data_IF_752583488264
#
_entry.id   IF_752583488264
#
_cell.length_a   1.000
_cell.length_b   1.000
_cell.length_c   1.000
_cell.angle_alpha   90.00
_cell.angle_beta   90.00
_cell.angle_gamma   90.00
#
_symmetry.space_group_name_H-M   'P 1'
#
loop_
_entity.id
_entity.type
_entity.pdbx_description
1 polymer ?
#
# COMPACT_ATOMS: atom_id res chain seq x y z
N UNK A 1 49.09 -32.59 -21.63
CA UNK A 1 47.79 -32.29 -21.33
C UNK A 1 46.82 -31.46 -20.00
N UNK A 2 47.28 -30.74 -19.11
CA UNK A 2 47.03 -30.51 -17.78
C UNK A 2 47.45 -29.51 -17.67
N UNK A 3 47.74 -28.59 -18.36
CA UNK A 3 47.80 -26.58 -18.35
C UNK A 3 46.44 -25.87 -18.41
N UNK A 4 45.75 -26.58 -19.22
CA UNK A 4 44.98 -25.67 -19.71
C UNK A 4 43.63 -25.64 -18.58
N UNK A 5 43.12 -26.33 -17.57
CA UNK A 5 42.09 -25.85 -16.35
C UNK A 5 42.74 -24.97 -15.74
N UNK A 6 43.53 -24.14 -14.87
CA UNK A 6 43.64 -23.44 -14.06
C UNK A 6 43.57 -21.55 -14.26
N UNK A 7 43.61 -21.65 -15.67
CA UNK A 7 43.62 -20.37 -16.36
C UNK A 7 41.55 -19.69 -16.19
N UNK A 8 40.80 -20.76 -16.60
CA UNK A 8 39.65 -20.45 -16.47
C UNK A 8 38.99 -19.91 -15.15
N UNK A 9 39.45 -20.37 -14.09
CA UNK A 9 38.88 -20.56 -12.72
C UNK A 9 39.33 -19.14 -12.38
N UNK A 10 40.29 -18.76 -12.70
CA UNK A 10 40.68 -16.97 -12.12
C UNK A 10 40.03 -16.12 -13.20
N UNK A 11 39.87 -16.14 -14.38
CA UNK A 11 39.10 -15.12 -15.24
C UNK A 11 37.78 -15.09 -14.40
N UNK A 12 37.04 -16.16 -14.15
CA UNK A 12 35.22 -16.04 -13.84
C UNK A 12 35.47 -15.69 -12.26
N UNK A 13 36.59 -15.70 -11.32
CA UNK A 13 36.21 -15.23 -9.98
C UNK A 13 36.44 -13.30 -10.18
N UNK A 14 37.24 -13.20 -10.97
CA UNK A 14 37.68 -11.76 -10.73
C UNK A 14 36.40 -11.19 -11.53
N UNK A 15 35.75 -11.13 -12.23
CA UNK A 15 34.52 -10.94 -13.25
C UNK A 15 33.55 -11.18 -11.99
N UNK A 16 33.17 -12.04 -11.42
CA UNK A 16 32.59 -12.11 -10.05
C UNK A 16 32.44 -10.84 -9.61
N UNK A 17 33.78 -10.84 -8.91
CA UNK A 17 34.36 -9.79 -8.02
C UNK A 17 33.81 -8.30 -8.41
N UNK A 18 34.55 -8.30 -9.90
CA UNK A 18 34.04 -7.15 -10.73
C UNK A 18 32.34 -6.81 -10.51
N UNK A 19 31.61 -7.67 -10.80
CA UNK A 19 30.03 -7.49 -11.02
C UNK A 19 29.54 -7.28 -9.82
N UNK A 20 30.42 -8.49 -8.80
CA UNK A 20 29.69 -7.70 -7.63
C UNK A 20 30.30 -6.48 -6.58
N UNK A 21 31.40 -5.90 -7.07
CA UNK A 21 32.02 -4.69 -6.60
C UNK A 21 31.13 -3.39 -7.51
N UNK A 22 30.66 -3.74 -8.95
CA UNK A 22 30.28 -2.80 -9.47
C UNK A 22 28.57 -2.73 -8.93
N UNK A 23 28.15 -4.04 -8.28
CA UNK A 23 26.80 -4.04 -7.85
C UNK A 23 26.51 -3.28 -6.85
N UNK A 24 27.84 -3.09 -5.70
CA UNK A 24 28.05 -2.46 -4.62
C UNK A 24 28.61 -1.29 -4.97
N UNK A 25 28.88 -0.51 -5.83
CA UNK A 25 29.69 0.95 -6.28
C UNK A 25 28.46 1.90 -6.70
N UNK A 26 27.57 1.70 -6.46
CA UNK A 26 26.34 2.94 -7.08
C UNK A 26 25.52 2.93 -6.11
N UNK A 27 25.19 2.65 -4.90
CA UNK A 27 24.67 3.14 -4.00
C UNK A 27 25.32 3.80 -2.79
N UNK A 28 26.47 4.42 -3.02
CA UNK A 28 26.39 5.65 -2.19
C UNK A 28 24.94 6.38 -1.91
N UNK A 29 24.06 6.39 -2.06
CA UNK A 29 23.25 7.38 -1.03
C UNK A 29 24.16 8.62 0.23
N UNK A 30 24.35 9.44 -0.66
CA UNK A 30 24.55 10.46 0.55
C UNK A 30 24.32 10.61 1.41
N UNK A 31 24.48 10.48 2.34
CA UNK A 31 24.11 10.95 3.98
C UNK A 31 23.35 12.11 3.68
N UNK A 32 22.17 11.94 3.28
CA UNK A 32 20.97 13.15 3.23
C UNK A 32 20.82 13.28 5.04
N UNK A 33 21.31 14.20 5.24
CA UNK A 33 21.19 14.48 7.18
C UNK A 33 19.71 14.19 7.54
N UNK A 34 19.72 13.40 8.31
CA UNK A 34 18.49 12.75 8.69
C UNK A 34 17.65 13.77 9.36
N UNK A 35 16.73 14.78 8.79
CA UNK A 35 15.59 15.38 9.72
C UNK A 35 14.68 14.55 10.52
N UNK A 36 14.33 15.41 11.94
CA UNK A 36 13.53 14.34 12.64
C UNK A 36 12.52 14.80 12.40
N UNK A 37 11.12 14.51 11.92
CA UNK A 37 9.69 14.09 11.51
C UNK A 37 9.17 15.21 13.14
N UNK A 38 8.34 16.21 12.73
CA UNK A 38 7.71 16.77 13.98
C UNK A 38 6.58 15.89 14.54
N UNK A 39 7.04 16.14 16.50
CA UNK A 39 6.29 15.11 17.25
C UNK A 39 5.04 14.71 16.66
N UNK A 40 4.29 15.93 16.42
CA UNK A 40 2.77 15.04 15.62
C UNK A 40 2.78 14.43 14.80
N UNK A 41 3.75 14.56 13.87
CA UNK A 41 4.05 13.76 12.83
C UNK A 41 4.62 12.04 13.41
N UNK A 42 5.21 12.30 14.22
CA UNK A 42 5.70 10.79 14.58
C UNK A 42 4.68 9.97 15.32
N UNK A 43 4.16 10.87 16.49
CA UNK A 43 2.70 10.00 16.84
C UNK A 43 1.93 9.44 16.42
N UNK A 44 1.85 10.35 15.30
CA UNK A 44 0.59 9.57 14.46
C UNK A 44 0.80 8.41 13.81
N UNK A 45 2.25 8.84 13.11
CA UNK A 45 2.95 7.39 12.30
C UNK A 45 3.12 5.85 13.29
N UNK A 46 3.41 6.56 14.57
CA UNK A 46 3.56 5.22 15.16
C UNK A 46 2.19 4.32 15.50
N UNK A 47 1.56 5.39 16.08
CA UNK A 47 0.10 4.97 16.22
C UNK A 47 -0.34 4.08 15.16
N UNK A 48 -0.94 4.61 14.14
CA UNK A 48 -0.58 4.14 12.66
C UNK A 48 0.30 2.58 12.29
N UNK A 49 1.23 2.95 12.51
CA UNK A 49 2.42 1.14 12.23
C UNK A 49 1.59 0.09 13.14
N UNK A 50 1.52 0.79 14.05
CA UNK A 50 0.50 -0.38 15.29
C UNK A 50 -1.09 -0.64 14.97
N UNK A 51 -1.78 0.42 14.67
CA UNK A 51 -3.00 -0.10 14.41
C UNK A 51 -3.38 -1.30 13.06
N UNK A 52 -2.68 -0.42 12.17
CA UNK A 52 -2.54 -1.24 10.61
C UNK A 52 -1.39 -2.69 10.54
N UNK A 53 -0.41 -2.89 11.43
CA UNK A 53 -0.11 -3.62 11.39
C UNK A 53 -1.27 -5.10 12.09
N UNK A 54 -1.63 -4.62 13.20
CA UNK A 54 -3.07 -5.25 13.53
C UNK A 54 -4.09 -5.73 12.96
N UNK A 55 -4.59 -4.64 11.79
CA UNK A 55 -5.61 -5.23 10.74
C UNK A 55 -4.98 -5.71 9.92
N UNK A 56 -3.58 -5.56 9.28
CA UNK A 56 -2.98 -6.78 8.72
C UNK A 56 -3.09 -7.98 8.71
N UNK A 57 -2.85 -8.38 10.59
CA UNK A 57 -2.83 -9.34 10.72
C UNK A 57 -3.93 -10.32 10.53
N UNK A 58 -5.41 -9.21 11.46
CA UNK A 58 -6.34 -9.54 11.15
C UNK A 58 -6.94 -9.82 9.65
N UNK A 59 -6.57 -9.44 8.80
CA UNK A 59 -6.94 -9.04 7.42
C UNK A 59 -6.53 -10.82 6.76
N UNK A 60 -5.26 -11.13 7.11
CA UNK A 60 -4.50 -12.45 6.93
C UNK A 60 -4.97 -13.87 7.39
N UNK A 61 -5.03 -13.32 8.75
CA UNK A 61 -5.89 -14.29 9.43
C UNK A 61 -7.37 -15.06 8.51
N UNK A 62 -8.33 -14.17 8.29
CA UNK A 62 -9.43 -14.00 7.60
C UNK A 62 -8.98 -15.05 6.53
N UNK A 63 -8.30 -14.27 5.60
CA UNK A 63 -8.41 -14.93 4.10
C UNK A 63 -7.37 -16.22 4.38
N UNK A 64 -6.85 -16.63 5.55
CA UNK A 64 -5.84 -17.78 5.76
C UNK A 64 -7.36 -18.86 6.26
N UNK A 65 -8.66 -18.60 6.72
CA UNK A 65 -9.48 -19.00 7.03
C UNK A 65 -9.54 -19.12 8.38
N UNK A 66 -8.75 -18.67 9.15
CA UNK A 66 -8.73 -18.78 10.71
C UNK A 66 -9.59 -17.81 11.49
N UNK A 67 -10.35 -16.85 10.78
CA UNK A 67 -11.49 -16.00 11.02
C UNK A 67 -13.00 -16.26 10.63
N UNK A 68 -13.42 -16.77 11.08
CA UNK A 68 -15.01 -17.81 10.61
C UNK A 68 -15.66 -16.64 10.38
N UNK A 69 -15.85 -15.39 10.31
CA UNK A 69 -17.22 -14.22 10.11
C UNK A 69 -16.38 -13.55 9.81
N UNK A 70 -15.38 -12.52 9.91
CA UNK A 70 -14.19 -11.25 9.70
C UNK A 70 -15.01 -10.61 10.25
N UNK A 71 -16.02 -10.14 11.08
CA UNK A 71 -16.05 -9.06 11.99
C UNK A 71 -15.06 -8.36 12.67
N UNK A 72 -14.70 -9.27 13.08
CA UNK A 72 -12.88 -8.34 13.73
C UNK A 72 -12.48 -7.99 12.84
N UNK A 73 -12.25 -7.92 11.71
CA UNK A 73 -11.59 -7.11 10.57
C UNK A 73 -12.38 -6.14 9.97
N UNK A 74 -13.83 -6.30 9.99
CA UNK A 74 -14.73 -5.59 9.39
C UNK A 74 -14.87 -4.00 10.46
N UNK A 75 -15.11 -4.50 11.90
CA UNK A 75 -15.18 -3.53 13.06
C UNK A 75 -13.75 -2.86 13.18
N UNK A 76 -12.57 -3.30 13.20
CA UNK A 76 -11.66 -2.85 13.55
C UNK A 76 -11.25 -1.92 12.23
N UNK A 77 -11.35 -2.24 11.48
CA UNK A 77 -11.79 -1.18 10.15
C UNK A 77 -12.27 0.13 10.48
N UNK A 78 -13.38 -0.44 10.61
CA UNK A 78 -14.40 1.17 10.92
C UNK A 78 -13.67 1.59 12.21
N UNK A 79 -13.26 1.36 12.99
CA UNK A 79 -12.78 2.07 14.01
C UNK A 79 -11.53 2.80 13.24
N UNK A 80 -10.67 1.81 13.02
CA UNK A 80 -9.72 2.57 12.41
C UNK A 80 -9.54 3.67 11.79
N UNK A 81 -10.39 3.41 10.72
CA UNK A 81 -10.63 4.81 9.39
C UNK A 81 -11.45 5.89 9.95
N UNK A 82 -11.78 5.62 11.03
CA UNK A 82 -12.96 6.53 11.64
C UNK A 82 -11.65 7.30 12.60
N UNK A 83 -10.91 6.58 13.46
CA UNK A 83 -9.86 7.47 14.32
C UNK A 83 -9.33 8.16 13.63
N UNK A 84 -8.48 7.38 12.24
CA UNK A 84 -7.69 8.38 11.72
C UNK A 84 -7.91 9.69 10.35
N UNK A 85 -8.70 9.56 10.25
CA UNK A 85 -9.81 10.54 9.62
C UNK A 85 -9.89 11.48 10.92
N UNK A 86 -10.79 11.07 11.67
CA UNK A 86 -10.69 12.33 12.70
C UNK A 86 -9.02 12.95 13.16
N UNK A 87 -8.54 12.36 13.41
CA UNK A 87 -7.15 12.54 13.62
C UNK A 87 -6.51 13.63 12.63
N UNK A 88 -6.78 13.22 11.46
CA UNK A 88 -6.04 14.41 9.71
C UNK A 88 -7.04 15.28 9.75
N UNK A 89 -8.22 15.26 10.40
CA UNK A 89 -9.19 16.21 10.33
C UNK A 89 -8.82 17.75 11.39
N UNK A 90 -8.38 17.09 12.23
CA UNK A 90 -8.12 18.43 13.64
C UNK A 90 -6.53 18.35 13.23
N UNK A 91 -5.81 17.91 13.32
CA UNK A 91 -4.25 17.63 13.29
C UNK A 91 -3.77 17.93 11.11
N UNK A 92 -4.59 18.46 10.80
CA UNK A 92 -3.89 18.47 9.25
C UNK A 92 -2.50 18.63 8.26
N UNK A 93 -1.77 18.86 9.54
CA UNK A 93 -0.02 18.86 9.32
C UNK A 93 0.57 18.08 9.63
N UNK A 94 -0.32 16.55 10.28
CA UNK A 94 0.54 15.68 10.06
C UNK A 94 0.54 14.36 9.11
N UNK A 95 0.16 15.27 8.15
CA UNK A 95 0.16 14.41 6.41
C UNK A 95 0.48 15.32 5.54
N UNK A 96 1.04 14.79 4.01
CA UNK A 96 1.26 15.92 3.04
C UNK A 96 0.32 16.78 2.89
N UNK A 97 -1.01 15.98 2.42
CA UNK A 97 -1.96 16.48 1.29
C UNK A 97 -3.50 16.28 2.31
N UNK A 98 -3.60 16.67 3.12
CA UNK A 98 -4.81 16.42 3.92
C UNK A 98 -6.66 16.47 3.29
N UNK A 99 -6.62 17.15 2.38
CA UNK A 99 -7.70 17.19 1.83
C UNK A 99 -7.77 15.67 0.80
N UNK A 100 -6.87 15.46 0.47
CA UNK A 100 -7.09 14.47 -0.50
C UNK A 100 -7.02 13.07 0.24
N UNK A 101 -6.12 12.62 1.35
CA UNK A 101 -6.03 12.13 2.32
C UNK A 101 -7.76 11.54 2.99
N UNK A 102 -8.08 12.95 3.46
CA UNK A 102 -9.82 12.83 3.88
C UNK A 102 -10.80 12.75 3.19
N UNK A 103 -10.78 12.90 1.62
CA UNK A 103 -11.21 12.36 0.87
C UNK A 103 -11.50 10.91 0.09
N UNK A 104 -10.09 10.39 0.48
CA UNK A 104 -9.86 8.91 0.28
C UNK A 104 -10.54 8.30 1.56
N UNK A 105 -10.08 8.41 3.04
CA UNK A 105 -10.93 8.09 4.24
C UNK A 105 -12.58 8.66 3.71
N UNK A 106 -13.46 9.05 3.55
CA UNK A 106 -14.61 9.26 3.21
C UNK A 106 -14.78 7.97 2.14
N UNK A 107 -14.10 8.03 1.17
CA UNK A 107 -14.50 7.11 0.14
C UNK A 107 -14.22 5.69 0.57
N UNK A 108 -13.42 5.04 1.16
CA UNK A 108 -12.79 3.93 1.86
C UNK A 108 -14.02 3.67 2.81
N UNK A 109 -14.66 4.38 3.64
CA UNK A 109 -15.36 4.39 4.86
C UNK A 109 -17.05 3.91 4.06
N UNK A 110 -17.36 5.04 3.06
CA UNK A 110 -18.31 3.94 2.38
C UNK A 110 -18.32 3.01 2.09
N UNK A 111 -17.07 2.36 1.46
CA UNK A 111 -17.02 1.00 0.81
C UNK A 111 -17.19 0.30 2.08
N UNK A 112 -16.46 0.55 2.86
CA UNK A 112 -16.57 -0.43 4.71
C UNK A 112 -18.38 -0.41 5.19
N UNK A 113 -18.73 0.23 4.48
CA UNK A 113 -20.11 -0.15 5.30
C UNK A 113 -21.22 -0.69 4.36
N UNK A 114 -20.59 -1.31 3.44
CA UNK A 114 -21.14 -2.31 2.45
C UNK A 114 -20.97 -3.73 3.55
N UNK A 115 -20.25 -4.10 4.05
CA UNK A 115 -20.74 -5.57 4.70
C UNK A 115 -21.14 -5.70 5.76
N UNK A 116 -21.50 -4.16 6.43
CA UNK A 116 -22.14 -4.41 7.35
C UNK A 116 -23.97 -4.55 7.54
N UNK A 117 -24.12 -4.31 5.98
CA UNK A 117 -25.27 -4.30 5.58
C UNK A 117 -25.42 -5.87 4.58
N UNK A 118 -24.39 -5.91 4.00
CA UNK A 118 -23.88 -7.24 3.23
C UNK A 118 -23.19 -8.13 3.57
N UNK A 119 -23.19 -8.75 4.61
CA UNK A 119 -22.24 -9.45 5.50
C UNK A 119 -21.43 -10.91 4.13
N UNK A 120 -21.71 -11.10 3.15
CA UNK A 120 -21.52 -11.97 1.79
C UNK A 120 -20.32 -10.84 1.35
N UNK A 121 -19.99 -9.49 1.04
CA UNK A 121 -19.00 -9.19 0.68
C UNK A 121 -18.10 -8.48 1.87
N UNK A 122 -17.58 -9.66 3.00
CA UNK A 122 -16.67 -9.04 4.02
C UNK A 122 -15.25 -9.70 3.09
N UNK A 123 -15.53 -10.45 2.28
CA UNK A 123 -14.31 -11.08 1.36
C UNK A 123 -13.77 -9.91 0.63
N UNK A 124 -14.58 -8.89 0.10
CA UNK A 124 -14.61 -8.06 -1.06
C UNK A 124 -13.67 -6.91 0.09
N UNK A 125 -13.96 -6.73 1.18
CA UNK A 125 -13.24 -6.01 2.30
C UNK A 125 -11.63 -6.30 2.50
N UNK A 126 -12.00 -7.83 2.64
CA UNK A 126 -10.56 -8.18 2.59
C UNK A 126 -9.07 -7.96 1.47
N UNK A 127 -10.08 -8.68 0.55
CA UNK A 127 -8.81 -7.61 -0.71
C UNK A 127 -8.43 -6.39 -1.19
N UNK A 128 -9.52 -5.61 -0.21
CA UNK A 128 -9.49 -4.01 -0.48
C UNK A 128 -8.00 -3.93 0.40
N UNK A 129 -8.61 -3.95 1.68
CA UNK A 129 -7.10 -4.27 3.03
C UNK A 129 -5.94 -4.69 2.93
N UNK A 130 -5.86 -5.62 2.04
CA UNK A 130 -4.55 -5.70 1.69
C UNK A 130 -3.83 -4.44 1.53
N UNK A 131 -4.43 -3.71 0.20
CA UNK A 131 -3.57 -1.92 0.01
C UNK A 131 -2.99 -1.62 1.75
N UNK A 132 -3.12 -1.85 2.23
CA UNK A 132 -3.16 -1.30 3.68
C UNK A 132 -1.56 -1.91 4.46
N UNK A 133 -1.11 -3.20 3.52
CA UNK A 133 0.20 -3.67 3.46
C UNK A 133 1.45 -2.21 3.30
N UNK A 134 0.85 -1.75 1.97
CA UNK A 134 1.90 -0.43 1.07
C UNK A 134 1.73 0.17 2.28
N UNK A 135 0.59 0.87 2.17
CA UNK A 135 0.61 1.41 3.22
C UNK A 135 1.12 1.72 4.96
N UNK A 136 1.65 0.51 5.14
CA UNK A 136 2.10 -0.08 6.15
C UNK A 136 3.37 0.38 6.36
N UNK A 137 4.25 -0.19 4.55
CA UNK A 137 5.28 0.24 4.48
C UNK A 137 5.87 1.43 3.88
N UNK A 138 5.00 2.13 3.70
CA UNK A 138 4.92 3.49 3.61
C UNK A 138 5.44 4.51 4.62
N UNK A 139 4.46 4.02 5.49
CA UNK A 139 4.98 4.93 7.33
C UNK A 139 5.94 3.83 8.38
N UNK A 140 6.55 2.79 7.64
CA UNK A 140 7.47 2.19 8.37
C UNK A 140 8.97 2.77 7.45
N UNK A 141 8.84 2.90 6.25
CA UNK A 141 10.11 4.18 5.57
C UNK A 141 10.41 4.99 5.38
N UNK A 142 9.64 5.68 6.36
CA UNK A 142 9.68 7.22 6.71
C UNK A 142 9.89 7.02 7.99
N UNK A 143 9.50 6.56 9.50
CA UNK A 143 9.44 6.42 10.20
C UNK A 143 11.23 5.73 11.08
N UNK A 144 11.36 4.56 9.96
CA UNK A 144 12.73 4.09 10.68
C UNK A 144 13.81 4.41 10.04
N UNK A 145 15.02 4.91 10.37
CA UNK A 145 16.36 5.23 9.59
C UNK A 145 16.99 4.20 9.60
N UNK A 146 16.81 2.78 10.20
CA UNK A 146 17.29 1.55 9.79
C UNK A 146 16.55 0.44 8.89
N UNK A 147 17.39 0.19 7.87
CA UNK A 147 17.07 -0.89 7.14
C UNK A 147 16.10 -0.37 5.89
N UNK A 148 16.27 0.75 5.24
CA UNK A 148 15.54 1.59 4.48
C UNK A 148 15.15 1.43 3.22
N UNK A 149 16.77 0.26 2.86
CA UNK A 149 16.50 -0.28 1.46
C UNK A 149 15.35 -1.28 1.31
N UNK A 150 15.44 -2.70 2.08
CA UNK A 150 14.51 -3.79 2.06
C UNK A 150 12.85 -2.74 2.28
N UNK A 151 13.02 -2.12 3.26
CA UNK A 151 11.50 -1.74 3.30
C UNK A 151 11.20 -0.84 1.86
N UNK A 152 11.84 -0.03 1.40
CA UNK A 152 12.06 0.74 -0.21
C UNK A 152 11.41 -0.46 -1.16
N UNK A 153 12.53 -1.08 -1.25
CA UNK A 153 12.04 -2.22 -2.43
C UNK A 153 10.68 -2.73 -2.04
N UNK A 154 10.52 -3.47 -0.97
CA UNK A 154 8.89 -3.71 -0.63
C UNK A 154 8.17 -2.87 -0.42
N UNK A 155 7.77 -1.66 -0.73
CA UNK A 155 7.25 -0.31 -0.77
C UNK A 155 6.80 -0.44 -2.00
N UNK A 156 7.73 -0.70 -2.52
CA UNK A 156 7.59 -0.18 -4.62
C UNK A 156 7.22 -1.47 -5.44
N UNK A 157 7.25 -2.49 -4.63
CA UNK A 157 7.11 -3.91 -5.07
C UNK A 157 5.51 -4.13 -4.68
N UNK A 158 5.12 -3.75 -3.33
CA UNK A 158 3.68 -3.76 -3.08
C UNK A 158 3.05 -2.49 -3.65
N UNK A 159 3.60 -1.54 -3.89
CA UNK A 159 2.59 0.16 -4.69
C UNK A 159 2.40 -0.98 -5.94
N UNK A 160 3.29 -1.16 -7.10
CA UNK A 160 3.17 -1.64 -7.82
C UNK A 160 1.83 -3.39 -8.25
N UNK A 161 2.03 -4.48 -7.55
CA UNK A 161 1.22 -4.89 -7.47
C UNK A 161 0.45 -4.63 -6.64
N UNK A 162 -0.23 -4.08 -5.34
CA UNK A 162 -1.68 -3.77 -5.11
C UNK A 162 -2.32 -2.92 -5.46
N UNK A 163 -2.06 -1.55 -5.41
CA UNK A 163 -2.08 0.00 -6.50
C UNK A 163 -2.28 0.14 -7.70
N UNK A 164 -1.47 -0.45 -8.32
CA UNK A 164 -1.18 -0.65 -10.09
C UNK A 164 -2.06 -1.71 -10.47
N UNK A 165 -1.85 -3.03 -10.32
CA UNK A 165 -3.18 -3.74 -10.64
C UNK A 165 -3.66 -4.53 -9.79
N UNK A 166 -3.74 -4.60 -8.68
CA UNK A 166 -4.91 -5.63 -7.78
C UNK A 166 -6.18 -4.66 -7.55
N UNK A 167 -5.95 -3.38 -7.44
CA UNK A 167 -6.88 -2.16 -7.11
C UNK A 167 -8.18 -2.09 -8.51
N UNK A 168 -6.90 -2.22 -9.37
CA UNK A 168 -7.89 -2.03 -10.74
C UNK A 168 -8.95 -3.16 -11.32
N UNK A 169 -8.21 -4.16 -10.84
CA UNK A 169 -8.62 -5.73 -11.13
C UNK A 169 -9.68 -5.44 -10.47
N UNK A 170 -9.98 -5.15 -8.79
CA UNK A 170 -11.25 -4.99 -7.62
C UNK A 170 -12.13 -4.14 -8.19
N UNK A 171 -12.03 -2.63 -9.25
CA UNK A 171 -13.02 -2.21 -9.67
C UNK A 171 -14.14 -2.95 -10.86
N UNK A 172 -13.14 -4.37 -11.46
CA UNK A 172 -13.91 -4.69 -12.12
C UNK A 172 -14.30 -6.19 -11.56
N UNK A 173 -13.94 -6.31 -10.63
CA UNK A 173 -14.41 -7.41 -9.48
C UNK A 173 -16.20 -6.47 -9.11
N UNK A 174 -15.75 -5.84 -8.26
CA UNK A 174 -16.96 -4.62 -7.93
C UNK A 174 -18.22 -4.82 -8.91
N UNK A 175 -17.66 -4.56 -10.48
CA UNK A 175 -18.77 -4.63 -11.45
C UNK A 175 -19.66 -5.57 -11.62
N UNK A 176 -18.65 -6.90 -11.90
CA UNK A 176 -19.25 -7.91 -11.78
C UNK A 176 -20.34 -8.56 -10.92
N UNK A 177 -19.79 -8.20 -9.25
CA UNK A 177 -21.37 -7.97 -8.50
C UNK A 177 -21.87 -7.20 -8.25
N UNK A 178 -22.16 -6.56 -8.47
CA UNK A 178 -23.13 -5.30 -9.00
C UNK A 178 -23.95 -5.89 -9.74
N UNK A 179 -23.41 -6.31 -11.18
CA UNK A 179 -24.14 -7.08 -12.51
C UNK A 179 -25.00 -8.36 -11.83
N UNK A 180 -24.20 -9.21 -11.22
CA UNK A 180 -25.24 -10.49 -10.26
C UNK A 180 -25.86 -10.00 -9.41
N UNK A 181 -26.14 -9.01 -8.48
CA UNK A 181 -27.33 -8.55 -7.61
C UNK A 181 -27.85 -7.82 -8.36
N UNK A 182 -27.50 -7.29 -9.69
CA UNK A 182 -28.92 -7.03 -10.46
C UNK A 182 -29.74 -7.64 -11.22
N UNK A 183 -28.92 -8.75 -11.79
CA UNK A 183 -29.91 -9.77 -11.99
C UNK A 183 -30.61 -10.83 -11.14
N UNK A 184 -30.19 -10.77 -9.85
CA UNK A 184 -30.97 -11.52 -8.93
C UNK A 184 -32.33 -10.60 -8.04
N UNK A 185 -32.11 -9.02 -8.14
CA UNK A 185 -33.43 -8.49 -7.92
C UNK A 185 -33.83 -7.80 -8.89
N UNK A 186 -34.02 -7.80 -10.25
CA UNK A 186 -34.59 -7.45 -12.00
C UNK A 186 -34.42 -5.76 -11.80
N UNK A 187 -33.36 -5.71 -11.19
CA UNK A 187 -33.25 -4.16 -11.12
C UNK A 187 -31.55 -3.53 -10.76
N UNK A 188 -31.02 -2.43 -11.81
CA UNK A 188 -29.96 -1.95 -11.79
C UNK A 188 -30.08 -1.21 -10.31
N UNK A 189 -30.86 -0.91 -9.97
CA UNK A 189 -30.52 0.57 -8.64
C UNK A 189 -30.60 -0.17 -7.41
N UNK A 190 -29.52 -0.94 -7.45
CA UNK A 190 -29.14 -1.64 -5.77
C UNK A 190 -27.95 -1.39 -5.23
N UNK A 191 -27.52 -1.31 -3.77
CA UNK A 191 -26.82 -0.40 -3.20
C UNK A 191 -25.28 -1.16 -3.42
N UNK A 192 -25.07 -2.08 -4.22
CA UNK A 192 -23.60 -2.94 -4.69
C UNK A 192 -23.24 -1.58 -5.38
N UNK A 193 -24.19 -0.93 -6.48
CA UNK A 193 -24.01 -0.24 -7.24
C UNK A 193 -22.53 1.32 -7.02
N UNK A 194 -22.86 1.20 -6.04
CA UNK A 194 -21.87 2.26 -4.96
C UNK A 194 -20.31 1.55 -5.01
N UNK A 195 -20.47 0.65 -5.26
CA UNK A 195 -19.13 -0.25 -5.01
C UNK A 195 -18.09 0.16 -6.00
N UNK A 196 -18.78 -0.19 -7.49
CA UNK A 196 -17.65 -0.09 -8.63
C UNK A 196 -17.37 1.22 -8.71
N UNK A 197 -18.63 2.74 -8.14
CA UNK A 197 -18.06 3.66 -8.16
C UNK A 197 -16.70 4.27 -7.44
N UNK A 198 -17.08 3.73 -5.87
CA UNK A 198 -15.89 4.45 -4.98
C UNK A 198 -14.68 3.54 -5.45
N UNK A 199 -14.58 2.44 -5.46
CA UNK A 199 -13.43 1.63 -6.02
C UNK A 199 -12.57 2.69 -7.20
N UNK A 200 -13.75 2.73 -8.55
CA UNK A 200 -13.11 3.64 -9.81
C UNK A 200 -12.23 4.74 -9.01
N UNK A 201 -12.98 5.29 -8.21
CA UNK A 201 -12.67 6.81 -7.58
C UNK A 201 -11.15 6.41 -6.83
N UNK A 202 -11.35 5.34 -6.11
CA UNK A 202 -9.75 5.22 -5.27
C UNK A 202 -9.08 4.33 -6.08
N UNK A 203 -9.32 4.04 -7.26
CA UNK A 203 -7.93 3.64 -8.10
C UNK A 203 -7.45 5.01 -9.30
N UNK A 204 -8.54 5.84 -9.23
CA UNK A 204 -8.02 7.25 -9.68
C UNK A 204 -7.01 8.02 -8.98
N UNK A 205 -7.55 7.39 -7.58
CA UNK A 205 -6.39 8.27 -6.67
C UNK A 205 -5.08 7.63 -6.54
N UNK A 206 -4.94 6.04 -7.21
CA UNK A 206 -3.76 5.92 -6.56
C UNK A 206 -2.91 6.13 -7.61
N UNK A 207 -3.45 6.01 -9.30
CA UNK A 207 -2.98 7.17 -10.67
C UNK A 207 -2.23 8.05 -10.09
N UNK A 208 -3.11 8.97 -9.21
CA UNK A 208 -2.89 10.34 -8.94
C UNK A 208 -1.49 10.23 -8.07
N UNK A 209 -1.32 9.13 -6.98
CA UNK A 209 -0.54 9.28 -6.21
C UNK A 209 1.20 8.65 -7.02
N UNK A 210 0.79 7.55 -7.86
CA UNK A 210 1.87 7.32 -8.75
C UNK A 210 2.42 7.99 -9.87
N UNK A 211 1.25 9.25 -10.25
CA UNK A 211 2.48 10.23 -10.90
C UNK A 211 3.37 11.13 -10.09
N UNK A 212 2.53 11.55 -8.95
CA UNK A 212 2.88 12.26 -8.26
C UNK A 212 4.58 11.60 -7.87
N UNK A 213 4.67 10.26 -7.69
CA UNK A 213 6.08 9.60 -7.43
C UNK A 213 7.04 10.04 -8.48
N UNK A 214 6.63 9.31 -9.17
CA UNK A 214 7.14 9.75 -10.77
C UNK A 214 7.75 11.35 -10.69
N UNK A 215 6.80 12.03 -10.51
CA UNK A 215 7.44 13.76 -10.71
C UNK A 215 9.03 13.86 -9.42
N UNK A 216 8.39 13.46 -8.59
CA UNK A 216 9.00 13.49 -7.52
C UNK A 216 10.83 13.00 -7.75
N UNK A 217 10.66 11.56 -8.61
CA UNK A 217 11.85 11.16 -9.00
C UNK A 217 12.48 11.66 -9.43
N UNK A 218 12.03 11.89 -10.38
CA UNK A 218 12.51 12.68 -11.58
C UNK A 218 13.10 14.00 -11.71
N UNK A 219 12.46 15.03 -10.45
CA UNK A 219 12.95 16.01 -9.83
C UNK A 219 13.97 15.90 -9.36
N UNK A 220 14.74 14.85 -8.63
CA UNK A 220 15.52 14.54 -7.86
C UNK A 220 16.87 14.18 -8.55
N UNK A 221 17.02 13.38 -9.71
CA UNK A 221 18.18 12.65 -10.19
C UNK A 221 18.35 13.82 -11.03
N UNK A 222 17.72 15.17 -11.37
CA UNK A 222 18.10 15.98 -12.04
C UNK A 222 18.93 17.27 -11.15
N UNK A 223 18.65 17.19 -10.20
CA UNK A 223 19.36 18.31 -9.04
C UNK A 223 20.94 17.34 -8.69
N UNK A 224 20.99 15.96 -9.42
CA UNK A 224 22.38 15.39 -9.02
C UNK A 224 23.15 15.36 -10.00
N UNK A 225 22.54 15.78 -11.50
CA UNK A 225 23.33 15.86 -12.64
C UNK A 225 23.66 17.60 -12.64
#
# INVERSE_FOLDING_TARGET
SLQASSLDSCFHENNLKQLLLHASFHFSMGSSEFKPLPPIVRVHDICNLVALALLNITNVLYLAGKLNDGHALLYGSIAYFTADMFYVGIWPKCVKSPKIILGHHICSGILILIPLHYPRYIWCLSYCMLVEVNTWLLIAKRTFSVGTEALEVLFYLSWVLLRNIWYPYLTYIYYREWQAETESLGSPWNVVLITPFFQAALTGLNCYWTYNLWVQRSGRRMKQL
#
